data_IF_346689392240
#
_entry.id   IF_346689392240
#
_cell.length_a   1.000
_cell.length_b   1.000
_cell.length_c   1.000
_cell.angle_alpha   90.00
_cell.angle_beta   90.00
_cell.angle_gamma   90.00
#
_symmetry.space_group_name_H-M   'P 1'
#
loop_
_entity.id
_entity.type
_entity.pdbx_description
1 polymer ?
#
# COMPACT_ATOMS: atom_id res chain seq x y z
N UNK A 1 16.82 10.92 68.17
CA UNK A 1 16.31 12.01 69.20
C UNK A 1 15.14 12.96 68.65
N UNK A 2 14.40 12.15 69.21
CA UNK A 2 13.46 13.56 69.96
C UNK A 2 12.19 13.83 69.54
N UNK A 3 11.03 12.63 70.02
CA UNK A 3 9.26 13.06 69.95
C UNK A 3 9.71 13.65 71.71
N UNK A 4 8.78 14.86 71.64
CA UNK A 4 7.29 14.68 72.46
C UNK A 4 6.24 15.45 72.24
N UNK A 5 5.21 15.05 72.06
CA UNK A 5 3.77 14.60 73.28
C UNK A 5 2.96 16.20 73.14
N UNK A 6 1.98 15.20 73.16
CA UNK A 6 0.60 15.65 73.64
C UNK A 6 -0.35 17.18 74.40
N UNK A 7 -1.30 17.44 74.28
CA UNK A 7 -2.02 17.51 75.14
C UNK A 7 -3.64 17.60 74.57
N UNK A 8 -4.51 17.32 75.29
CA UNK A 8 -5.88 17.52 75.04
C UNK A 8 -6.62 18.10 75.61
N UNK A 9 -7.39 18.77 75.01
CA UNK A 9 -8.65 19.72 76.22
C UNK A 9 -9.96 19.73 75.39
N UNK A 10 -10.71 19.08 76.27
CA UNK A 10 -11.86 18.92 75.83
C UNK A 10 -12.65 20.48 76.00
N UNK A 11 -13.95 20.24 75.91
CA UNK A 11 -15.24 20.90 76.23
C UNK A 11 -16.48 21.20 75.41
N UNK A 12 -17.50 19.87 75.76
CA UNK A 12 -18.70 19.94 76.11
C UNK A 12 -19.32 21.04 75.76
N UNK A 13 -20.51 21.77 74.82
CA UNK A 13 -21.88 21.79 75.25
C UNK A 13 -22.78 21.46 73.93
N UNK A 14 -23.70 20.55 74.79
CA UNK A 14 -25.12 20.57 73.29
C UNK A 14 -25.95 21.95 73.92
N UNK A 15 -27.47 21.96 73.94
CA UNK A 15 -28.19 21.48 72.17
C UNK A 15 -28.47 22.71 71.54
N UNK A 16 -29.01 22.86 69.78
CA UNK A 16 -30.27 23.14 70.11
C UNK A 16 -30.78 22.59 68.71
N UNK A 17 -31.66 21.66 69.22
CA UNK A 17 -32.67 20.80 68.17
C UNK A 17 -33.64 21.86 67.36
N UNK A 18 -33.68 22.20 66.69
CA UNK A 18 -35.25 22.81 65.52
C UNK A 18 -34.58 23.51 64.35
N UNK A 19 -34.50 22.57 63.26
CA UNK A 19 -35.03 22.65 62.01
C UNK A 19 -34.71 21.49 60.74
N UNK A 20 -34.86 20.70 60.92
CA UNK A 20 -35.48 20.09 60.08
C UNK A 20 -36.97 19.67 59.00
N UNK A 21 -36.99 20.32 58.35
CA UNK A 21 -38.07 20.78 57.56
C UNK A 21 -37.70 21.24 56.25
N UNK A 22 -36.89 21.50 55.88
CA UNK A 22 -37.04 22.63 53.85
C UNK A 22 -35.58 21.82 53.08
N UNK A 23 -34.95 20.19 53.59
CA UNK A 23 -33.90 19.83 53.01
C UNK A 23 -34.24 18.96 52.17
N UNK A 24 -35.66 18.30 51.91
CA UNK A 24 -35.95 17.18 51.49
C UNK A 24 -36.45 17.51 49.76
N UNK A 25 -36.35 18.32 49.39
CA UNK A 25 -37.38 18.44 47.82
C UNK A 25 -36.56 18.99 46.93
N UNK A 26 -34.65 19.37 47.13
CA UNK A 26 -33.62 19.44 45.78
C UNK A 26 -33.08 18.69 45.64
N UNK A 27 -33.26 17.33 46.20
CA UNK A 27 -32.25 16.26 45.94
C UNK A 27 -33.27 15.44 45.06
N UNK A 28 -34.14 15.29 44.79
CA UNK A 28 -34.97 14.30 43.77
C UNK A 28 -34.91 15.16 42.23
N UNK A 29 -34.53 16.22 42.12
CA UNK A 29 -34.74 17.03 40.88
C UNK A 29 -33.47 16.45 39.68
N UNK A 30 -32.26 16.20 40.57
CA UNK A 30 -31.46 16.07 39.66
C UNK A 30 -30.75 14.52 38.97
N UNK A 31 -31.86 13.43 39.44
CA UNK A 31 -31.89 12.25 39.13
C UNK A 31 -32.66 12.02 37.49
N UNK A 32 -33.54 13.37 37.20
CA UNK A 32 -34.02 13.28 36.00
C UNK A 32 -32.92 13.77 34.63
N UNK A 33 -31.88 13.69 35.01
CA UNK A 33 -31.10 13.74 33.83
C UNK A 33 -31.10 13.18 32.72
N UNK A 34 -32.11 13.34 31.38
CA UNK A 34 -32.58 12.36 30.43
C UNK A 34 -31.22 11.60 29.98
N UNK A 35 -31.17 10.50 29.89
CA UNK A 35 -30.48 9.42 29.21
C UNK A 35 -31.02 9.43 27.97
N UNK A 36 -30.13 10.61 27.08
CA UNK A 36 -30.46 10.13 25.61
C UNK A 36 -29.80 9.40 25.38
N UNK A 37 -31.43 8.53 24.38
CA UNK A 37 -31.30 7.21 24.22
C UNK A 37 -30.11 7.21 22.97
N UNK A 38 -28.85 6.79 23.43
CA UNK A 38 -28.00 6.38 22.21
C UNK A 38 -29.02 5.55 21.21
N UNK A 39 -28.87 6.45 20.17
CA UNK A 39 -29.53 5.53 19.13
C UNK A 39 -28.59 4.24 18.42
N UNK A 40 -29.37 3.19 19.26
CA UNK A 40 -28.90 1.84 18.86
C UNK A 40 -29.00 1.71 17.12
N UNK A 41 -27.60 1.56 17.23
CA UNK A 41 -26.95 1.33 15.22
C UNK A 41 -27.71 0.23 14.71
N UNK A 42 -28.95 0.96 14.18
CA UNK A 42 -29.49 -0.57 13.13
C UNK A 42 -28.86 -1.35 12.75
N UNK A 43 -28.77 -2.25 13.05
CA UNK A 43 -27.91 -3.57 12.44
C UNK A 43 -28.98 -3.88 10.93
N UNK A 44 -28.22 -3.72 10.02
CA UNK A 44 -28.95 -3.73 8.33
C UNK A 44 -28.86 -5.10 7.61
N UNK A 45 -27.45 -6.00 8.37
CA UNK A 45 -27.40 -7.15 7.64
C UNK A 45 -26.51 -7.79 8.85
N UNK A 46 -26.69 -9.30 8.71
CA UNK A 46 -25.57 -9.96 9.91
C UNK A 46 -25.30 -11.04 8.87
N UNK A 47 -23.79 -11.60 8.58
CA UNK A 47 -23.19 -12.23 8.04
C UNK A 47 -21.88 -13.30 8.16
N UNK A 48 -23.20 -14.31 8.69
CA UNK A 48 -21.95 -15.48 9.37
C UNK A 48 -21.73 -15.02 10.87
N UNK A 49 -22.77 -14.07 11.51
CA UNK A 49 -22.82 -13.83 12.57
C UNK A 49 -21.97 -12.59 13.54
N UNK A 50 -21.56 -11.87 11.92
CA UNK A 50 -21.04 -10.31 11.82
C UNK A 50 -21.80 -9.12 11.77
N UNK A 51 -22.17 -8.02 12.19
CA UNK A 51 -22.97 -7.46 11.68
C UNK A 51 -22.29 -6.31 10.67
N UNK A 52 -23.32 -5.86 10.49
CA UNK A 52 -23.37 -4.48 9.25
C UNK A 52 -24.40 -3.53 9.62
N UNK A 53 -23.66 -2.06 10.19
CA UNK A 53 -24.71 -1.62 10.65
C UNK A 53 -24.89 -0.91 9.53
N UNK A 54 -26.45 0.04 10.21
CA UNK A 54 -26.49 1.19 8.94
C UNK A 54 -25.51 2.38 8.79
N UNK A 55 -24.84 2.56 9.91
CA UNK A 55 -23.48 3.58 10.05
C UNK A 55 -22.23 2.75 8.91
N UNK A 56 -22.01 1.52 8.49
CA UNK A 56 -20.94 1.41 7.79
C UNK A 56 -21.83 1.57 6.90
N UNK A 57 -22.96 1.16 5.91
CA UNK A 57 -23.20 1.67 4.92
C UNK A 57 -23.41 3.08 4.81
N UNK A 58 -23.64 3.40 5.28
CA UNK A 58 -23.68 5.57 5.23
C UNK A 58 -21.87 5.76 4.82
N UNK A 59 -21.00 5.49 5.77
CA UNK A 59 -19.42 6.01 5.72
C UNK A 59 -19.38 5.13 4.09
N UNK A 60 -19.51 3.86 4.19
CA UNK A 60 -18.87 3.22 3.17
C UNK A 60 -19.32 3.93 1.77
N UNK A 61 -20.78 4.40 1.70
CA UNK A 61 -21.15 5.29 0.13
C UNK A 61 -20.53 6.30 0.16
N UNK A 62 -19.97 7.36 1.27
CA UNK A 62 -19.35 8.81 1.05
C UNK A 62 -18.05 8.18 0.57
N UNK A 63 -17.30 6.98 1.12
CA UNK A 63 -15.95 6.65 0.72
C UNK A 63 -15.96 6.24 -0.76
N UNK A 64 -17.05 5.59 -1.14
CA UNK A 64 -16.91 4.98 -2.76
C UNK A 64 -17.49 6.67 -3.07
N UNK A 65 -18.24 6.90 -3.07
CA UNK A 65 -18.54 8.62 -3.90
C UNK A 65 -17.20 9.12 -4.01
N UNK A 66 -16.45 9.54 -2.76
CA UNK A 66 -14.99 10.18 -2.64
C UNK A 66 -13.63 10.05 -3.77
N UNK A 67 -14.27 8.31 -3.97
CA UNK A 67 -12.86 7.29 -4.61
C UNK A 67 -13.45 7.59 -5.99
N UNK A 68 -14.93 7.03 -6.69
CA UNK A 68 -15.08 6.76 -8.07
C UNK A 68 -16.14 7.79 -8.71
N UNK A 69 -16.29 8.84 -8.00
CA UNK A 69 -17.33 10.06 -7.96
C UNK A 69 -18.53 9.28 -8.74
N UNK A 70 -18.58 7.64 -8.30
CA UNK A 70 -20.36 7.57 -8.56
C UNK A 70 -21.46 7.35 -7.14
N UNK A 71 -22.74 7.35 -7.67
CA UNK A 71 -23.59 7.40 -6.65
C UNK A 71 -23.93 5.67 -6.55
N UNK A 72 -23.64 5.36 -5.68
CA UNK A 72 -23.66 3.78 -5.76
C UNK A 72 -25.41 3.18 -4.56
N UNK A 73 -26.14 2.18 -5.17
CA UNK A 73 -26.85 2.00 -4.58
C UNK A 73 -27.27 1.48 -2.97
N UNK A 74 -27.93 1.84 -2.28
CA UNK A 74 -27.31 0.98 -1.01
C UNK A 74 -27.76 -0.67 -0.91
N UNK A 75 -28.09 -1.05 -2.12
CA UNK A 75 -27.98 -2.88 -2.00
C UNK A 75 -26.21 -3.24 -2.90
N UNK A 76 -26.00 -2.19 -3.55
CA UNK A 76 -24.52 -2.51 -4.06
C UNK A 76 -23.72 -2.39 -2.89
N UNK A 77 -23.73 -1.23 -2.10
CA UNK A 77 -22.38 -0.94 -1.06
C UNK A 77 -22.87 -1.83 0.36
N UNK A 78 -24.05 -2.50 0.39
CA UNK A 78 -24.35 -3.81 1.32
C UNK A 78 -23.79 -5.08 0.88
N UNK A 79 -23.90 -5.51 -0.63
CA UNK A 79 -23.32 -6.32 -1.36
C UNK A 79 -21.53 -6.29 -1.16
N UNK A 80 -20.91 -5.14 -1.46
CA UNK A 80 -19.65 -5.01 -0.89
C UNK A 80 -19.33 -5.49 0.39
N UNK A 81 -19.69 -4.79 1.52
CA UNK A 81 -19.76 -4.95 2.88
C UNK A 81 -19.83 -6.27 3.20
N UNK A 82 -20.53 -7.07 2.74
CA UNK A 82 -21.20 -8.64 2.59
C UNK A 82 -20.03 -9.29 2.11
N UNK A 83 -19.40 -8.75 0.62
CA UNK A 83 -18.31 -9.85 0.38
C UNK A 83 -16.96 -9.28 1.46
N UNK A 84 -16.69 -8.37 1.98
CA UNK A 84 -15.59 -8.17 2.77
C UNK A 84 -16.11 -9.03 4.04
N UNK A 85 -16.94 -9.08 4.65
CA UNK A 85 -17.11 -10.26 5.85
C UNK A 85 -16.43 -11.23 5.26
N UNK A 86 -17.32 -12.07 3.96
CA UNK A 86 -17.09 -12.73 3.67
C UNK A 86 -15.91 -13.48 3.24
N UNK A 87 -14.93 -12.32 2.90
CA UNK A 87 -13.26 -12.82 2.33
C UNK A 87 -12.62 -12.77 3.81
N UNK A 88 -13.16 -11.70 4.99
CA UNK A 88 -12.54 -11.86 6.00
C UNK A 88 -12.49 -13.03 6.55
N UNK A 89 -13.58 -13.66 7.21
CA UNK A 89 -13.94 -14.45 7.72
C UNK A 89 -13.48 -15.83 6.75
N UNK A 90 -13.14 -16.29 5.97
CA UNK A 90 -12.53 -17.22 4.86
C UNK A 90 -11.03 -16.98 5.30
N UNK A 91 -10.12 -15.65 5.26
CA UNK A 91 -8.71 -15.82 5.55
C UNK A 91 -8.46 -16.12 6.60
N UNK A 92 -9.17 -15.66 7.81
CA UNK A 92 -9.13 -16.10 9.15
C UNK A 92 -9.00 -17.63 9.15
N UNK A 93 -9.87 -18.09 8.47
CA UNK A 93 -10.14 -19.73 8.14
C UNK A 93 -8.60 -20.42 7.89
N UNK A 94 -7.99 -19.53 7.13
CA UNK A 94 -6.42 -20.11 6.48
C UNK A 94 -5.04 -19.43 7.25
N UNK A 95 -5.28 -18.62 8.89
CA UNK A 95 -4.57 -18.05 8.85
C UNK A 95 -4.40 -16.49 8.59
N UNK A 96 -4.54 -16.09 7.50
CA UNK A 96 -4.49 -14.89 6.80
C UNK A 96 -4.99 -13.62 7.95
N UNK A 97 -4.33 -13.55 9.15
CA UNK A 97 -5.24 -12.37 9.66
C UNK A 97 -4.10 -11.05 9.95
N UNK A 98 -3.84 -10.33 8.90
CA UNK A 98 -3.14 -8.56 9.48
C UNK A 98 -3.10 -8.41 10.41
N UNK A 99 -2.12 -7.70 10.75
CA UNK A 99 -2.24 -6.82 12.35
C UNK A 99 -2.88 -5.63 12.18
N UNK A 100 -2.46 -4.97 13.31
CA UNK A 100 -3.35 -3.49 12.77
C UNK A 100 -1.73 -2.69 12.24
N UNK A 101 -0.54 -3.03 12.76
CA UNK A 101 0.70 -2.66 12.18
C UNK A 101 0.78 -2.97 10.27
N UNK A 102 0.08 -3.53 10.38
CA UNK A 102 0.38 -4.36 8.22
C UNK A 102 -0.71 -3.56 7.77
N UNK A 103 -1.61 -3.18 8.39
CA UNK A 103 -3.21 -2.51 8.14
C UNK A 103 -2.56 -0.73 7.99
N UNK A 104 -1.76 -0.58 8.69
CA UNK A 104 -1.45 1.09 8.82
C UNK A 104 -0.69 0.99 7.96
N UNK A 105 0.70 0.38 7.60
CA UNK A 105 1.90 0.41 6.66
C UNK A 105 0.90 0.18 5.22
N UNK A 106 -0.01 -0.40 5.05
CA UNK A 106 -0.71 0.03 4.03
C UNK A 106 -2.05 1.16 3.26
N UNK A 107 -2.29 1.65 4.92
CA UNK A 107 -2.77 2.90 4.72
C UNK A 107 -1.71 4.29 4.27
N UNK A 108 -0.54 4.27 4.91
CA UNK A 108 0.54 4.89 4.94
C UNK A 108 1.09 4.90 3.45
N UNK A 109 1.11 3.51 3.10
CA UNK A 109 1.59 3.29 1.37
C UNK A 109 0.60 3.83 0.44
N UNK A 110 -0.68 3.88 0.81
CA UNK A 110 -1.88 4.47 -0.19
C UNK A 110 -1.44 5.93 -0.41
N UNK A 111 -1.18 6.61 1.48
CA UNK A 111 -1.01 8.35 1.43
C UNK A 111 0.14 8.75 0.86
N UNK A 112 0.99 7.82 1.01
CA UNK A 112 1.69 8.46 0.07
C UNK A 112 1.77 8.50 -1.42
N UNK A 113 0.98 7.44 -2.50
CA UNK A 113 0.93 7.44 -3.62
C UNK A 113 0.02 8.53 -3.66
N UNK A 114 -1.03 9.03 -3.03
CA UNK A 114 -1.32 10.14 -3.10
C UNK A 114 -0.70 11.29 -2.50
N UNK A 115 0.49 11.41 -2.58
CA UNK A 115 1.73 12.78 -2.59
C UNK A 115 0.86 13.36 -0.95
N UNK A 116 0.33 12.20 0.12
CA UNK A 116 -0.25 13.21 1.33
C UNK A 116 0.74 12.50 2.75
N UNK A 117 0.61 12.31 3.15
CA UNK A 117 1.09 12.15 4.85
C UNK A 117 -0.25 11.08 5.37
N UNK A 118 0.21 10.73 6.47
CA UNK A 118 -1.12 9.67 7.02
C UNK A 118 -2.26 10.78 7.51
N UNK A 119 -1.71 11.42 8.47
CA UNK A 119 -2.27 12.17 8.93
C UNK A 119 -3.03 13.65 8.16
N UNK A 120 -2.59 13.24 6.80
CA UNK A 120 -3.15 14.62 6.00
C UNK A 120 -4.48 13.65 5.16
N UNK A 121 -4.05 12.48 5.18
CA UNK A 121 -5.38 11.85 4.03
C UNK A 121 -6.88 10.98 5.45
N UNK A 122 -6.42 11.25 6.71
CA UNK A 122 -7.09 11.16 7.69
C UNK A 122 -7.67 12.01 7.62
N UNK A 123 -7.22 13.75 7.91
CA UNK A 123 -7.95 14.98 8.21
C UNK A 123 -8.90 14.93 6.69
N UNK A 124 -8.46 14.76 5.85
CA UNK A 124 -9.12 14.93 4.57
C UNK A 124 -10.50 13.58 4.48
N UNK A 125 -10.05 12.71 5.04
CA UNK A 125 -11.24 11.72 5.05
C UNK A 125 -12.26 12.40 6.44
N UNK A 126 -11.98 12.89 7.71
CA UNK A 126 -12.73 13.19 8.39
C UNK A 126 -13.27 14.49 7.77
N UNK A 127 -12.87 14.95 7.11
CA UNK A 127 -13.21 16.66 6.38
C UNK A 127 -14.78 16.17 5.73
N UNK A 128 -14.54 15.09 5.17
CA UNK A 128 -15.97 14.58 4.02
C UNK A 128 -17.05 13.92 5.58
N UNK A 129 -16.48 13.67 6.48
CA UNK A 129 -17.46 12.74 7.05
C UNK A 129 -16.95 11.46 7.44
N UNK A 130 -16.04 10.96 6.70
CA UNK A 130 -15.50 9.75 6.71
C UNK A 130 -14.54 8.97 7.63
N UNK A 131 -14.95 7.93 8.31
CA UNK A 131 -14.20 7.65 9.49
C UNK A 131 -12.99 6.89 8.86
N UNK A 132 -11.57 7.10 9.21
CA UNK A 132 -10.83 6.72 8.37
C UNK A 132 -10.54 4.86 9.07
N UNK A 133 -11.14 4.35 9.65
CA UNK A 133 -11.54 3.03 9.91
C UNK A 133 -11.99 2.57 8.37
N UNK A 134 -13.00 3.10 8.28
CA UNK A 134 -13.88 2.54 7.06
C UNK A 134 -12.82 2.54 5.53
N UNK A 135 -11.92 3.27 5.60
CA UNK A 135 -10.84 2.65 4.42
C UNK A 135 -9.50 1.83 4.70
N UNK A 136 -9.40 1.89 6.14
CA UNK A 136 -8.91 1.01 7.17
C UNK A 136 -9.42 -0.45 6.75
N UNK A 137 -10.47 -0.89 7.00
CA UNK A 137 -11.24 -1.92 6.74
C UNK A 137 -11.24 -2.62 5.44
N UNK A 138 -11.50 -1.49 4.31
CA UNK A 138 -11.02 -2.19 3.05
C UNK A 138 -10.40 -2.85 2.76
N UNK A 139 -8.54 -1.87 3.15
CA UNK A 139 -7.65 -1.84 2.77
C UNK A 139 -7.16 -3.87 3.86
N UNK A 140 -7.65 -3.71 4.86
CA UNK A 140 -8.00 -5.01 5.12
C UNK A 140 -8.33 -6.16 4.77
N UNK A 141 -9.16 -5.82 4.18
CA UNK A 141 -10.28 -6.86 3.33
C UNK A 141 -9.72 -7.28 2.31
N UNK A 142 -9.10 -5.89 1.08
CA UNK A 142 -8.63 -6.39 0.07
C UNK A 142 -7.11 -7.22 0.15
N UNK A 143 -6.47 -7.01 1.40
CA UNK A 143 -4.81 -7.39 1.85
C UNK A 143 -5.33 -8.85 1.81
N UNK A 144 -6.04 -9.29 2.59
CA UNK A 144 -6.41 -10.69 3.23
C UNK A 144 -6.58 -11.58 2.31
N UNK A 145 -7.61 -10.98 1.32
CA UNK A 145 -8.23 -11.41 0.15
C UNK A 145 -7.64 -12.05 -1.00
N UNK A 146 -6.46 -10.90 -1.51
CA UNK A 146 -5.48 -11.28 -1.56
C UNK A 146 -4.05 -12.02 -1.68
N UNK A 147 -3.71 -11.76 -0.71
CA UNK A 147 -2.83 -13.41 -0.05
C UNK A 147 -3.40 -14.48 -0.09
N UNK A 148 -4.78 -14.72 0.64
CA UNK A 148 -5.57 -15.39 0.33
C UNK A 148 -5.57 -16.76 -1.32
N UNK A 149 -6.18 -15.56 -1.41
CA UNK A 149 -6.25 -16.04 -3.71
C UNK A 149 -4.84 -16.53 -4.14
N UNK A 150 -4.17 -15.81 -3.98
CA UNK A 150 -2.65 -16.48 -4.20
C UNK A 150 -2.08 -17.44 -3.31
N UNK A 151 -2.08 -17.68 -2.50
CA UNK A 151 -1.70 -18.70 -1.41
C UNK A 151 -2.11 -19.77 -1.98
N UNK A 152 -3.84 -19.81 -1.81
CA UNK A 152 -4.40 -21.19 -2.24
C UNK A 152 -4.32 -21.66 -3.57
N UNK A 153 -4.47 -21.05 -4.59
CA UNK A 153 -4.31 -20.87 -5.78
C UNK A 153 -3.36 -20.53 -6.51
N UNK A 154 -2.42 -20.88 -5.61
CA UNK A 154 -0.97 -20.67 -6.81
C UNK A 154 -0.35 -21.16 -7.70
N UNK A 155 -0.66 -22.52 -7.85
CA UNK A 155 -0.70 -23.49 -9.09
C UNK A 155 -1.16 -23.19 -9.89
N UNK A 156 -2.50 -23.07 -9.61
CA UNK A 156 -3.32 -22.97 -10.89
C UNK A 156 -3.67 -21.55 -12.13
N UNK A 157 -2.93 -20.45 -11.12
CA UNK A 157 -2.68 -18.90 -11.35
C UNK A 157 -1.27 -18.95 -12.30
N UNK A 158 -0.11 -20.00 -12.12
CA UNK A 158 0.55 -20.26 -12.65
C UNK A 158 0.61 -20.32 -14.54
N UNK A 159 0.98 -18.94 -14.86
CA UNK A 159 0.97 -19.17 -16.60
C UNK A 159 2.10 -19.94 -17.18
N UNK A 160 2.15 -21.04 -17.87
CA UNK A 160 3.19 -21.53 -18.51
C UNK A 160 3.86 -20.85 -19.73
N UNK A 161 5.14 -21.40 -20.29
CA UNK A 161 5.51 -20.42 -21.45
C UNK A 161 5.08 -20.85 -22.66
N UNK A 162 4.58 -22.15 -22.84
CA UNK A 162 4.08 -22.46 -23.78
C UNK A 162 3.15 -21.81 -23.98
N UNK A 163 2.28 -21.64 -22.40
CA UNK A 163 0.66 -20.99 -22.71
C UNK A 163 0.69 -19.29 -23.82
N UNK A 164 2.02 -18.61 -23.39
CA UNK A 164 2.33 -17.80 -23.48
C UNK A 164 2.97 -17.52 -25.33
N UNK A 165 3.59 -17.99 -25.48
CA UNK A 165 4.20 -18.55 -26.51
C UNK A 165 3.04 -18.69 -27.98
N UNK A 166 1.71 -19.55 -27.56
CA UNK A 166 0.67 -19.66 -28.11
C UNK A 166 -0.24 -18.04 -27.60
N UNK A 167 -0.30 -17.54 -27.38
CA UNK A 167 -0.94 -16.44 -27.01
C UNK A 167 -0.08 -15.29 -27.68
N UNK A 168 1.02 -15.21 -27.96
CA UNK A 168 1.98 -14.39 -28.73
C UNK A 168 1.50 -14.53 -29.99
N UNK A 169 1.81 -15.81 -30.61
CA UNK A 169 1.56 -16.30 -32.04
C UNK A 169 0.09 -16.27 -32.50
N UNK A 170 -1.00 -16.39 -31.91
CA UNK A 170 -2.18 -15.36 -31.95
C UNK A 170 -2.38 -14.19 -32.12
N UNK A 171 -2.08 -13.92 -31.41
CA UNK A 171 -1.88 -12.18 -31.46
C UNK A 171 -1.15 -11.39 -32.42
N UNK A 172 -0.65 -12.59 -33.41
CA UNK A 172 0.49 -11.87 -34.84
C UNK A 172 1.84 -11.29 -34.02
N UNK A 173 2.00 -11.04 -32.73
CA UNK A 173 3.13 -10.04 -31.93
C UNK A 173 4.64 -10.94 -31.76
N UNK A 174 4.48 -12.16 -32.39
CA UNK A 174 5.13 -13.24 -32.17
C UNK A 174 6.78 -12.50 -32.91
N UNK A 175 6.88 -11.53 -33.66
CA UNK A 175 7.71 -11.30 -34.90
C UNK A 175 8.11 -10.26 -34.65
N UNK A 176 7.64 -9.44 -33.40
CA UNK A 176 7.94 -8.21 -33.37
C UNK A 176 9.28 -7.95 -32.30
N UNK A 177 9.81 -8.35 -31.41
CA UNK A 177 10.64 -7.52 -30.54
C UNK A 177 11.92 -8.58 -30.61
N UNK A 178 13.17 -7.98 -30.87
CA UNK A 178 13.94 -8.65 -30.50
C UNK A 178 14.33 -8.41 -28.95
N UNK A 179 14.42 -9.48 -28.39
CA UNK A 179 15.16 -9.14 -26.85
C UNK A 179 16.30 -9.25 -26.57
N UNK A 180 16.73 -8.72 -25.81
CA UNK A 180 18.39 -8.73 -25.72
C UNK A 180 17.98 -8.81 -24.19
N UNK A 181 19.38 -9.34 -23.73
CA UNK A 181 20.25 -9.79 -22.59
C UNK A 181 21.40 -8.58 -22.31
N UNK A 182 21.02 -7.68 -21.07
CA UNK A 182 22.01 -6.64 -21.08
C UNK A 182 23.22 -7.45 -20.03
N UNK A 183 24.06 -7.21 -20.21
CA UNK A 183 25.40 -7.03 -18.91
C UNK A 183 25.27 -5.52 -18.31
N UNK A 184 25.11 -4.70 -17.34
CA UNK A 184 24.64 -3.32 -17.08
C UNK A 184 25.46 -3.65 -15.67
N UNK A 185 26.31 -2.16 -15.94
CA UNK A 185 27.01 -1.87 -14.59
C UNK A 185 26.31 -0.09 -13.66
N UNK A 186 25.53 -0.61 -12.94
CA UNK A 186 25.33 1.30 -12.60
C UNK A 186 26.56 1.53 -11.87
N UNK A 187 26.59 3.01 -12.30
CA UNK A 187 27.49 4.06 -11.66
C UNK A 187 26.79 5.32 -11.09
N UNK A 188 27.33 5.60 -9.73
CA UNK A 188 26.71 6.53 -9.21
C UNK A 188 27.58 7.63 -8.56
N UNK A 189 27.76 8.77 -9.39
CA UNK A 189 28.42 10.36 -8.25
C UNK A 189 27.67 10.49 -7.67
N UNK A 190 27.94 10.27 -6.59
CA UNK A 190 27.71 10.79 -5.27
C UNK A 190 27.52 12.28 -4.61
N UNK A 191 25.77 12.69 -4.43
CA UNK A 191 25.56 14.20 -4.31
C UNK A 191 24.96 14.16 -2.54
N UNK A 192 25.78 14.59 -1.89
CA UNK A 192 25.41 14.93 -0.47
C UNK A 192 23.72 15.51 -0.53
N UNK A 193 22.85 14.90 0.36
CA UNK A 193 21.40 15.28 0.63
C UNK A 193 21.71 16.53 1.09
N UNK A 194 20.59 17.27 0.91
CA UNK A 194 20.77 19.39 0.87
C UNK A 194 21.64 19.82 0.00
N UNK A 195 22.48 19.21 -0.44
CA UNK A 195 23.07 19.87 -1.95
C UNK A 195 22.65 21.09 -2.94
N UNK A 196 23.18 22.45 -2.73
CA UNK A 196 22.86 23.11 -3.82
C UNK A 196 22.49 23.08 -5.39
N UNK A 197 21.70 23.40 -5.53
CA UNK A 197 20.83 22.92 -6.82
C UNK A 197 22.40 22.71 -8.17
N UNK A 198 23.24 23.92 -7.99
CA UNK A 198 24.45 24.13 -8.29
C UNK A 198 25.58 23.39 -8.43
N UNK A 199 25.47 22.41 -7.33
CA UNK A 199 26.47 21.44 -7.19
C UNK A 199 25.88 19.91 -7.90
N UNK A 200 24.84 20.22 -7.77
CA UNK A 200 23.91 18.88 -8.99
C UNK A 200 24.37 18.65 -10.21
N UNK A 201 24.50 20.12 -10.65
CA UNK A 201 24.61 20.70 -12.36
C UNK A 201 25.94 20.14 -12.15
N UNK A 202 26.87 20.31 -11.53
CA UNK A 202 28.66 20.73 -11.73
C UNK A 202 28.40 18.83 -11.46
N UNK A 203 27.71 18.16 -10.89
CA UNK A 203 28.30 17.05 -11.05
C UNK A 203 27.68 16.12 -12.37
N UNK A 204 26.70 16.70 -12.72
CA UNK A 204 26.08 16.23 -13.83
C UNK A 204 27.04 16.45 -15.61
N UNK A 205 27.73 17.49 -15.06
CA UNK A 205 28.76 17.81 -16.47
C UNK A 205 29.97 17.52 -16.19
N UNK A 206 30.08 16.73 -14.90
CA UNK A 206 31.39 15.91 -14.77
C UNK A 206 31.33 14.74 -15.32
N UNK A 207 29.93 14.18 -14.79
CA UNK A 207 29.32 13.16 -15.36
C UNK A 207 29.52 12.97 -16.86
N UNK A 208 28.71 13.92 -17.30
CA UNK A 208 28.69 13.85 -19.08
C UNK A 208 30.74 13.68 -19.44
N UNK A 209 31.32 14.70 -19.21
CA UNK A 209 32.47 14.78 -19.42
C UNK A 209 32.80 12.90 -19.30
N UNK A 210 32.62 12.58 -18.26
CA UNK A 210 33.28 10.97 -17.87
C UNK A 210 32.81 10.09 -18.74
N UNK A 211 31.51 10.45 -19.45
CA UNK A 211 30.49 9.47 -20.19
C UNK A 211 31.54 9.84 -21.68
N UNK A 212 31.94 11.00 -22.05
CA UNK A 212 32.98 11.06 -23.15
C UNK A 212 34.44 10.02 -22.94
N UNK A 213 34.54 10.29 -22.02
CA UNK A 213 35.92 9.41 -22.13
C UNK A 213 36.12 7.68 -21.83
N UNK A 214 34.84 7.39 -21.19
CA UNK A 214 34.93 6.09 -21.04
C UNK A 214 34.40 5.32 -21.99
N UNK A 215 35.30 4.48 -22.50
CA UNK A 215 35.35 3.71 -23.92
C UNK A 215 34.76 2.25 -23.78
N UNK A 216 35.06 1.24 -22.67
CA UNK A 216 34.88 0.19 -22.20
C UNK A 216 34.44 0.18 -21.02
N UNK A 217 34.15 -1.31 -20.27
CA UNK A 217 33.67 -1.31 -19.03
C UNK A 217 34.72 -1.56 -18.31
N UNK A 218 35.55 -2.10 -18.58
CA UNK A 218 36.78 -2.19 -17.75
C UNK A 218 37.73 -0.97 -17.41
N UNK A 219 37.69 -0.05 -18.15
CA UNK A 219 37.89 1.60 -18.30
C UNK A 219 36.91 2.20 -17.24
N UNK A 220 35.47 2.10 -17.43
CA UNK A 220 34.45 2.62 -16.47
C UNK A 220 34.81 2.19 -14.67
N UNK A 221 34.89 0.64 -14.58
CA UNK A 221 35.86 0.10 -13.43
C UNK A 221 36.98 1.04 -13.19
N UNK A 222 37.56 1.06 -13.95
CA UNK A 222 38.71 1.42 -13.17
C UNK A 222 38.89 2.95 -12.61
N UNK A 223 38.14 3.60 -13.55
CA UNK A 223 37.98 4.93 -13.39
C UNK A 223 37.33 5.37 -12.27
N UNK A 224 35.58 4.38 -12.29
CA UNK A 224 34.69 4.86 -10.87
C UNK A 224 35.35 4.19 -9.44
N UNK A 225 35.94 3.23 -9.52
CA UNK A 225 36.55 2.26 -8.71
C UNK A 225 37.54 3.22 -8.02
N UNK A 226 38.29 4.24 -8.40
CA UNK A 226 39.47 4.97 -8.30
C UNK A 226 38.59 6.81 -7.74
N UNK A 227 37.97 6.81 -8.01
CA UNK A 227 37.02 7.89 -6.93
C UNK A 227 36.27 8.56 -6.47
N UNK A 228 36.79 9.44 -5.64
CA UNK A 228 36.53 9.16 -3.86
C UNK A 228 34.86 9.52 -3.95
N UNK A 229 34.05 10.04 -4.76
CA UNK A 229 33.06 10.27 -4.74
C UNK A 229 31.72 9.97 -5.79
N UNK A 230 32.08 8.54 -6.03
CA UNK A 230 31.61 7.55 -7.15
C UNK A 230 31.25 6.29 -6.30
N UNK A 231 30.27 5.49 -7.16
CA UNK A 231 30.20 3.89 -6.62
C UNK A 231 29.92 3.83 -7.71
N UNK A 232 30.75 2.58 -7.86
CA UNK A 232 30.56 1.75 -9.20
C UNK A 232 29.80 0.69 -8.61
N UNK A 233 28.95 -0.29 -9.08
CA UNK A 233 28.15 -1.27 -8.61
C UNK A 233 28.70 -2.52 -9.52
N UNK A 234 29.09 -3.98 -8.75
CA UNK A 234 28.91 -4.78 -9.96
C UNK A 234 27.93 -5.44 -10.83
N UNK A 235 28.68 -5.90 -11.60
CA UNK A 235 27.39 -5.91 -13.31
C UNK A 235 26.63 -7.22 -13.08
N UNK A 236 25.28 -6.34 -13.53
CA UNK A 236 24.03 -7.04 -13.29
C UNK A 236 23.79 -7.56 -14.62
N UNK A 237 22.83 -8.53 -14.86
CA UNK A 237 22.12 -9.25 -16.10
C UNK A 237 21.18 -8.91 -15.99
N UNK A 238 20.48 -8.29 -17.07
CA UNK A 238 18.63 -8.21 -17.29
C UNK A 238 18.42 -8.59 -18.73
N UNK A 239 17.34 -8.55 -18.88
CA UNK A 239 16.89 -8.84 -20.00
C UNK A 239 15.92 -7.29 -20.35
N UNK A 240 15.75 -7.49 -21.37
CA UNK A 240 14.63 -6.15 -21.52
C UNK A 240 13.29 -5.91 -21.42
N UNK A 241 13.30 -7.57 -21.06
CA UNK A 241 11.77 -7.38 -20.12
C UNK A 241 11.78 -6.77 -18.57
N UNK A 242 13.06 -6.73 -18.25
CA UNK A 242 13.12 -6.30 -17.21
C UNK A 242 13.66 -5.19 -16.55
N UNK A 243 13.94 -4.01 -17.70
CA UNK A 243 14.09 -2.86 -17.89
C UNK A 243 13.06 -2.08 -17.98
N UNK A 244 12.58 -0.68 -17.01
CA UNK A 244 11.56 0.24 -17.61
C UNK A 244 11.69 0.34 -19.01
N UNK A 245 10.87 1.21 -19.78
CA UNK A 245 10.69 1.15 -21.18
C UNK A 245 11.83 2.68 -21.15
N UNK A 246 11.80 3.39 -20.66
CA UNK A 246 12.49 4.45 -20.84
C UNK A 246 13.85 4.43 -20.89
N UNK A 247 14.76 3.25 -20.05
CA UNK A 247 16.21 2.86 -19.37
C UNK A 247 15.92 1.82 -21.00
N UNK A 248 15.34 0.89 -21.57
CA UNK A 248 15.60 -0.01 -22.26
C UNK A 248 15.86 0.82 -23.61
N UNK A 249 14.86 1.89 -24.36
CA UNK A 249 15.22 2.74 -25.38
C UNK A 249 16.67 3.54 -25.15
N UNK A 250 16.68 4.31 -23.98
CA UNK A 250 18.57 4.35 -23.77
C UNK A 250 19.63 3.57 -24.02
N UNK A 251 19.51 2.27 -23.78
CA UNK A 251 20.52 1.02 -23.85
C UNK A 251 20.11 0.95 -25.06
N UNK A 252 18.95 0.68 -25.77
CA UNK A 252 19.56 0.82 -27.07
C UNK A 252 20.24 1.62 -28.43
N UNK A 253 19.95 2.57 -27.98
CA UNK A 253 21.06 3.54 -28.59
C UNK A 253 22.15 3.83 -28.24
N UNK A 254 22.66 3.03 -27.17
CA UNK A 254 23.69 3.40 -26.20
C UNK A 254 24.58 2.47 -26.80
N UNK A 255 26.05 2.49 -27.27
CA UNK A 255 26.94 1.33 -27.97
C UNK A 255 27.60 0.52 -26.83
N UNK A 256 27.57 -0.72 -27.46
CA UNK A 256 28.41 -1.70 -25.70
C UNK A 256 29.88 -1.10 -25.64
N UNK A 257 30.32 -1.06 -24.57
CA UNK A 257 31.25 -0.27 -23.93
C UNK A 257 31.17 1.13 -23.52
N UNK A 258 30.02 1.76 -24.04
CA UNK A 258 29.81 3.35 -23.53
C UNK A 258 28.75 3.41 -22.03
N UNK A 259 28.65 4.80 -21.85
CA UNK A 259 27.70 4.70 -20.78
C UNK A 259 26.78 5.38 -21.04
N UNK A 260 25.63 5.16 -20.33
CA UNK A 260 24.33 5.93 -20.98
C UNK A 260 24.37 7.47 -20.51
N UNK A 261 23.59 8.17 -21.01
CA UNK A 261 23.25 9.77 -20.39
C UNK A 261 22.95 9.80 -18.58
N UNK A 262 23.50 11.07 -18.06
CA UNK A 262 23.60 11.08 -16.39
C UNK A 262 22.08 11.18 -15.90
N UNK A 263 21.68 10.80 -14.81
CA UNK A 263 19.94 10.45 -14.82
C UNK A 263 20.20 11.26 -13.37
N UNK A 264 19.79 12.58 -12.95
CA UNK A 264 19.77 13.08 -11.58
C UNK A 264 18.40 12.09 -10.78
N UNK A 265 19.18 11.50 -9.69
CA UNK A 265 18.30 10.65 -8.97
C UNK A 265 18.52 10.93 -7.27
N UNK A 266 17.61 10.36 -6.30
CA UNK A 266 17.75 10.70 -4.95
C UNK A 266 19.33 10.21 -4.36
N UNK A 267 19.94 9.61 -4.97
CA UNK A 267 21.33 8.84 -4.86
C UNK A 267 22.54 10.13 -5.06
N UNK A 268 22.30 10.98 -6.29
CA UNK A 268 22.99 11.64 -6.80
C UNK A 268 22.70 11.67 -8.69
N UNK A 269 24.18 11.83 -9.48
CA UNK A 269 23.80 11.56 -11.07
C UNK A 269 24.40 9.99 -11.01
N UNK A 270 23.25 9.07 -11.54
CA UNK A 270 23.50 8.09 -12.01
C UNK A 270 23.61 7.76 -13.33
N UNK A 271 24.34 6.59 -14.00
CA UNK A 271 24.64 6.29 -15.20
C UNK A 271 25.11 5.09 -15.35
N UNK A 272 24.57 4.03 -16.44
CA UNK A 272 25.14 2.81 -16.48
C UNK A 272 26.24 2.56 -17.69
N UNK A 273 26.99 1.80 -17.29
CA UNK A 273 27.76 1.24 -18.29
C UNK A 273 27.28 -0.12 -19.13
N UNK A 274 27.17 -0.19 -20.29
CA UNK A 274 26.52 -0.97 -21.23
C UNK A 274 27.63 -2.03 -21.75
N UNK A 275 27.94 -3.02 -21.02
CA UNK A 275 28.69 -3.80 -21.19
C UNK A 275 29.10 -4.98 -21.61
N UNK A 276 27.48 -5.58 -22.22
CA UNK A 276 27.44 -6.63 -23.44
C UNK A 276 26.01 -6.51 -23.73
N UNK A 277 25.36 -6.69 -25.09
CA UNK A 277 24.40 -6.63 -25.20
C UNK A 277 24.01 -8.30 -26.22
N UNK A 278 23.29 -9.16 -25.98
CA UNK A 278 23.00 -10.30 -26.77
C UNK A 278 21.80 -10.03 -27.26
N UNK A 279 21.46 -10.72 -28.05
CA UNK A 279 19.90 -11.13 -28.68
C UNK A 279 19.29 -12.46 -27.97
N UNK A 280 18.44 -12.29 -27.55
CA UNK A 280 17.27 -13.68 -26.83
C UNK A 280 16.32 -13.37 -27.32
N UNK A 281 15.61 -14.92 -26.80
CA UNK A 281 14.12 -15.15 -27.47
C UNK A 281 13.60 -15.50 -26.72
N UNK A 282 14.12 -15.72 -24.90
CA UNK A 282 13.20 -16.13 -23.81
C UNK A 282 12.13 -15.33 -23.28
N UNK A 283 12.85 -14.25 -23.07
CA UNK A 283 12.33 -13.40 -22.42
C UNK A 283 11.75 -11.91 -23.00
N UNK A 284 10.89 -11.54 -23.48
CA UNK A 284 10.30 -10.28 -24.58
C UNK A 284 9.70 -9.44 -24.25
N UNK A 285 9.74 -8.56 -24.09
CA UNK A 285 8.98 -7.26 -23.23
C UNK A 285 7.30 -7.72 -23.71
N UNK A 286 7.02 -7.88 -24.71
CA UNK A 286 5.94 -8.85 -24.92
C UNK A 286 5.27 -9.41 -24.20
N UNK A 287 6.42 -11.15 -24.44
CA UNK A 287 5.78 -12.03 -23.87
C UNK A 287 5.60 -11.84 -22.59
N UNK A 288 6.17 -11.18 -21.83
CA UNK A 288 6.21 -10.68 -20.19
C UNK A 288 4.85 -9.88 -20.20
N UNK A 289 4.28 -8.95 -20.55
CA UNK A 289 3.34 -8.15 -20.50
C UNK A 289 1.74 -9.15 -21.11
N UNK A 290 1.83 -10.61 -22.10
CA UNK A 290 0.80 -11.39 -22.35
C UNK A 290 0.80 -12.30 -20.99
N UNK A 291 2.01 -12.70 -20.36
CA UNK A 291 2.60 -13.73 -19.27
C UNK A 291 1.14 -12.79 -17.99
N UNK A 292 1.56 -11.25 -17.90
CA UNK A 292 1.12 -10.34 -16.98
C UNK A 292 -0.61 -10.55 -17.18
N UNK A 293 -0.93 -10.10 -18.29
CA UNK A 293 -2.37 -10.22 -18.73
C UNK A 293 -3.00 -11.73 -18.47
N UNK A 294 -2.69 -12.77 -18.95
CA UNK A 294 -2.95 -14.19 -18.80
C UNK A 294 -3.01 -14.28 -16.94
N UNK A 295 -2.28 -14.19 -16.03
CA UNK A 295 -2.34 -13.87 -14.75
C UNK A 295 -3.05 -13.48 -14.32
N UNK A 296 -3.49 -12.25 -14.48
CA UNK A 296 -4.64 -11.50 -14.17
C UNK A 296 -5.88 -11.59 -14.45
N UNK A 297 -5.98 -12.35 -15.67
CA UNK A 297 -7.14 -12.75 -16.25
C UNK A 297 -7.51 -14.30 -15.24
N UNK A 298 -6.76 -15.11 -15.26
CA UNK A 298 -6.63 -16.49 -14.30
C UNK A 298 -6.89 -15.95 -12.78
N UNK A 299 -6.25 -15.01 -11.97
CA UNK A 299 -6.63 -14.49 -11.05
C UNK A 299 -7.69 -13.68 -10.91
N UNK A 300 -8.59 -12.73 -11.77
CA UNK A 300 -10.06 -12.06 -11.78
C UNK A 300 -10.91 -13.17 -11.68
N UNK A 301 -10.51 -14.51 -12.81
CA UNK A 301 -11.83 -15.62 -12.60
C UNK A 301 -12.14 -16.54 -11.41
N UNK A 302 -10.35 -16.68 -10.57
CA UNK A 302 -10.72 -17.82 -9.92
C UNK A 302 -11.29 -16.80 -8.36
N UNK A 303 -10.63 -15.60 -8.15
CA UNK A 303 -11.14 -14.65 -7.08
C UNK A 303 -12.97 -14.46 -7.31
N UNK A 304 -13.66 -14.37 -8.55
CA UNK A 304 -14.62 -14.14 -8.40
C UNK A 304 -15.52 -15.09 -8.27
N UNK A 305 -15.01 -16.61 -9.01
CA UNK A 305 -16.02 -17.98 -8.30
C UNK A 305 -15.52 -18.29 -7.51
N UNK A 306 -14.60 -18.65 -6.85
CA UNK A 306 -14.07 -18.85 -5.23
C UNK A 306 -15.15 -17.69 -4.18
N UNK A 307 -14.97 -16.45 -4.44
CA UNK A 307 -15.68 -15.31 -3.84
C UNK A 307 -17.42 -16.03 -4.02
N UNK A 308 -17.76 -16.17 -5.19
CA UNK A 308 -19.44 -16.40 -5.48
C UNK A 308 -19.99 -17.78 -4.77
N UNK A 309 -18.67 -18.86 -4.85
CA UNK A 309 -19.27 -19.82 -3.92
C UNK A 309 -18.97 -19.72 -2.21
N UNK A 310 -18.01 -18.75 -1.62
CA UNK A 310 -18.51 -18.71 -0.63
C UNK A 310 -19.53 -17.72 -0.03
N UNK A 311 -20.04 -16.74 -0.41
CA UNK A 311 -21.09 -16.62 -0.58
C UNK A 311 -22.46 -16.97 -0.46
N UNK A 312 -22.49 -18.26 -1.18
CA UNK A 312 -23.64 -19.66 -1.36
C UNK A 312 -23.93 -19.85 -0.41
N UNK A 313 -22.14 -20.10 0.47
CA UNK A 313 -22.28 -20.62 1.72
C UNK A 313 -22.05 -19.84 3.05
N UNK A 314 -22.54 -18.47 2.80
CA UNK A 314 -22.46 -17.16 3.69
C UNK A 314 -23.81 -17.55 4.49
N UNK A 315 -24.26 -17.73 5.86
CA UNK A 315 -25.25 -17.23 6.29
C UNK A 315 -25.22 -15.86 6.21
N UNK A 316 -26.29 -15.39 5.59
CA UNK A 316 -26.68 -13.93 5.63
C UNK A 316 -28.33 -13.59 5.57
N UNK A 317 -28.35 -12.36 7.17
CA UNK A 317 -29.52 -12.59 6.92
C UNK A 317 -30.36 -10.70 6.98
N UNK A 318 -30.36 -10.26 6.41
CA UNK A 318 -30.65 -8.71 6.01
C UNK A 318 -32.02 -8.33 6.69
N UNK A 319 -32.03 -7.22 6.99
CA UNK A 319 -33.86 -6.29 7.49
C UNK A 319 -34.06 -5.23 6.69
#
# INVERSE_FOLDING_TARGET
>A
MTMPTIELLSRRLWPNVWSLAAGGAVALAVLAGGVTPVPAQSIACMVNGEPITGLDIEQRTKLNFLTTRKQMSRQEVLDELTNEKVKIKEARRFGVDPTASDVDQSYAGMSQRMRLTPEQLTKSLESQGIRPETLKARLKAEMVWGSLVRGRFKESLQVGEKDVAAAAEQSGEATQTEAFEYKLRPIVLIVPRGSAPSSVDLRRKEAEALRERVQTCEQANSYFKSMQNAAIREPITKTSADLPGPLRELLDKTPVGRLTPPEITKQGVEMVALCERKPTKIDTPKKREIREKMFAQKYDAKQKAYLADLRKAAMIECR
#
